data_IF_552938735127
#
_entry.id   IF_552938735127
#
_cell.length_a   1.000
_cell.length_b   1.000
_cell.length_c   1.000
_cell.angle_alpha   90.00
_cell.angle_beta   90.00
_cell.angle_gamma   90.00
#
_symmetry.space_group_name_H-M   'P 1'
#
loop_
_entity.id
_entity.type
_entity.pdbx_description
1 polymer ?
#
# COMPACT_ATOMS: atom_id res chain seq x y z
N UNK A 1 10.10 -4.17 -18.67
CA UNK A 1 9.94 -2.86 -17.53
C UNK A 1 8.34 -2.68 -17.12
N UNK A 2 7.66 -3.02 -18.69
CA UNK A 2 6.12 -2.41 -17.91
C UNK A 2 5.98 -3.31 -16.24
N UNK A 3 5.77 -4.51 -16.26
CA UNK A 3 5.58 -5.56 -15.37
C UNK A 3 6.45 -4.85 -13.89
N UNK A 4 7.56 -4.23 -14.42
CA UNK A 4 8.17 -3.64 -13.04
C UNK A 4 7.85 -2.51 -12.43
N UNK A 5 7.01 -1.54 -13.26
CA UNK A 5 6.36 -0.82 -13.15
C UNK A 5 5.01 -0.91 -12.44
N UNK A 6 4.33 -1.65 -13.03
CA UNK A 6 3.19 -2.50 -12.29
C UNK A 6 3.85 -2.59 -11.01
N UNK A 7 4.94 -3.49 -10.61
CA UNK A 7 5.12 -4.30 -8.95
C UNK A 7 5.39 -3.07 -8.49
N UNK A 8 6.41 -2.06 -8.74
CA UNK A 8 6.32 -0.74 -8.05
C UNK A 8 5.54 -0.21 -7.72
N UNK A 9 4.57 0.49 -8.47
CA UNK A 9 2.99 0.58 -7.95
C UNK A 9 2.32 0.30 -6.94
N UNK A 10 1.89 -1.36 -7.29
CA UNK A 10 1.94 -2.28 -6.15
C UNK A 10 2.36 -2.37 -4.71
N UNK A 11 3.56 -1.88 -4.83
CA UNK A 11 4.35 -2.03 -3.33
C UNK A 11 3.78 -0.89 -2.94
N UNK A 12 3.97 0.13 -3.42
CA UNK A 12 3.89 1.31 -3.06
C UNK A 12 2.26 1.37 -2.08
N UNK A 13 1.40 0.74 -2.59
CA UNK A 13 0.39 0.71 -2.40
C UNK A 13 -0.12 0.26 -1.44
N UNK A 14 0.41 -0.97 -1.21
CA UNK A 14 0.45 -1.61 -0.24
C UNK A 14 1.34 -1.32 1.20
N UNK A 15 2.23 -0.56 1.06
CA UNK A 15 2.81 -0.08 1.78
C UNK A 15 1.97 1.44 2.86
N UNK A 16 0.98 1.95 1.94
CA UNK A 16 0.35 2.90 2.17
C UNK A 16 -0.77 2.45 3.07
N UNK A 17 -1.36 1.22 2.46
CA UNK A 17 -2.45 0.57 3.07
C UNK A 17 -2.30 -0.13 4.59
N UNK A 18 -0.92 -0.82 4.94
CA UNK A 18 -0.46 -1.28 5.27
C UNK A 18 -0.42 -0.01 6.89
N UNK A 19 0.38 1.04 6.52
CA UNK A 19 0.42 2.26 7.46
C UNK A 19 -1.00 3.08 7.52
N UNK A 20 -2.02 3.18 6.61
CA UNK A 20 -3.23 3.61 7.14
C UNK A 20 -3.77 2.50 7.87
N UNK A 21 -4.12 1.58 7.98
CA UNK A 21 -4.87 0.58 8.78
C UNK A 21 -4.21 0.55 9.72
N UNK A 22 -3.01 0.46 9.75
CA UNK A 22 -2.22 0.48 11.67
C UNK A 22 -2.80 2.16 12.00
N UNK A 23 -2.67 3.30 11.53
CA UNK A 23 -3.15 4.29 11.89
C UNK A 23 -4.54 4.53 12.56
N UNK A 24 -5.40 3.48 12.15
CA UNK A 24 -6.87 3.40 12.51
C UNK A 24 -7.10 2.62 13.57
N UNK A 25 -5.60 1.98 13.83
CA UNK A 25 -5.62 0.65 15.22
C UNK A 25 -5.54 1.80 16.41
N UNK A 26 -7.04 1.88 17.94
CA UNK A 26 -5.97 2.06 19.39
C UNK A 26 -4.78 1.63 19.45
N UNK A 27 -4.18 2.50 20.67
CA UNK A 27 -3.16 2.38 21.52
C UNK A 27 -3.58 1.19 22.24
N UNK A 28 -4.27 1.54 23.14
CA UNK A 28 -4.48 0.52 24.41
C UNK A 28 -5.41 -0.53 24.37
N UNK A 29 -6.80 -0.46 23.96
CA UNK A 29 -7.78 -0.83 24.54
C UNK A 29 -8.91 -0.78 23.28
N UNK A 30 -9.57 -2.22 23.25
CA UNK A 30 -10.72 -2.88 22.00
C UNK A 30 -9.81 -3.14 20.74
N UNK A 31 -8.61 -3.16 20.61
CA UNK A 31 -7.87 -3.65 19.86
C UNK A 31 -8.14 -4.68 18.48
N UNK A 32 -8.56 -5.87 19.21
CA UNK A 32 -9.59 -6.68 18.14
C UNK A 32 -10.94 -6.55 17.69
N UNK A 33 -11.49 -5.99 18.57
CA UNK A 33 -12.83 -5.87 17.67
C UNK A 33 -12.94 -4.57 17.21
N UNK A 34 -11.88 -3.43 17.16
CA UNK A 34 -11.35 -2.36 16.03
C UNK A 34 -10.86 -3.23 14.70
N UNK A 35 -9.92 -3.79 14.77
CA UNK A 35 -9.43 -4.52 13.67
C UNK A 35 -10.66 -5.70 13.24
N UNK A 36 -11.34 -6.47 13.35
CA UNK A 36 -12.46 -6.81 13.14
C UNK A 36 -13.53 -6.16 12.00
N UNK A 37 -13.72 -5.00 13.02
CA UNK A 37 -14.44 -4.15 12.17
C UNK A 37 -13.78 -3.03 10.63
N UNK A 38 -12.42 -2.83 11.05
CA UNK A 38 -11.69 -2.48 9.84
C UNK A 38 -11.61 -3.29 8.81
N UNK A 39 -11.10 -4.57 9.32
CA UNK A 39 -11.45 -5.71 8.10
C UNK A 39 -12.78 -6.19 7.46
N UNK A 40 -13.70 -6.10 7.89
CA UNK A 40 -15.03 -6.49 7.47
C UNK A 40 -15.18 -5.07 6.80
N UNK A 41 -14.70 -3.67 6.97
CA UNK A 41 -15.36 -2.57 5.98
C UNK A 41 -14.52 -2.61 4.88
N UNK A 42 -13.18 -3.59 4.86
CA UNK A 42 -12.30 -3.17 4.18
C UNK A 42 -12.02 -2.57 2.77
N UNK A 43 -13.35 -2.69 2.24
CA UNK A 43 -13.94 -2.26 0.98
C UNK A 43 -13.54 -0.62 1.05
N UNK A 44 -13.87 -0.17 2.23
CA UNK A 44 -14.13 1.02 1.99
C UNK A 44 -13.01 1.65 3.03
N UNK A 45 -12.22 1.05 3.58
CA UNK A 45 -11.09 1.50 3.80
C UNK A 45 -10.09 2.10 3.03
N UNK A 46 -10.15 0.98 1.56
CA UNK A 46 -9.26 0.99 0.68
C UNK A 46 -9.79 1.98 -0.23
N UNK A 47 -11.01 2.76 -0.65
CA UNK A 47 -10.91 3.80 -0.63
C UNK A 47 -10.81 5.22 -0.61
N UNK A 48 -10.74 5.00 0.97
CA UNK A 48 -10.46 6.04 2.15
C UNK A 48 -9.11 5.92 1.67
N UNK A 49 -8.21 5.06 2.14
CA UNK A 49 -6.32 5.06 1.44
C UNK A 49 -6.51 5.64 0.48
N UNK A 50 -7.17 5.41 -0.83
CA UNK A 50 -6.52 5.94 -2.35
C UNK A 50 -7.00 7.27 -2.06
N UNK A 51 -8.23 7.94 -1.57
CA UNK A 51 -8.58 9.51 -1.45
C UNK A 51 -7.31 10.04 -0.73
N UNK A 52 -6.61 9.64 0.48
CA UNK A 52 -6.08 10.26 1.30
C UNK A 52 -4.64 10.23 1.04
N UNK A 53 -3.83 9.27 0.38
CA UNK A 53 -2.75 9.41 -0.39
C UNK A 53 -2.63 9.46 -1.47
N UNK A 54 -4.09 9.86 -2.40
CA UNK A 54 -3.70 9.85 -3.88
C UNK A 54 -3.41 8.47 -4.80
N UNK A 55 -3.66 7.61 -4.23
CA UNK A 55 -3.03 6.08 -4.91
C UNK A 55 -4.40 5.93 -5.72
N UNK A 56 -4.01 5.72 -6.93
CA UNK A 56 -4.45 4.64 -8.35
C UNK A 56 -5.87 3.29 -7.59
N UNK A 57 -7.07 3.67 -7.65
CA UNK A 57 -7.67 2.21 -7.11
C UNK A 57 -7.47 1.13 -8.08
N UNK A 58 -6.69 1.37 -9.26
CA UNK A 58 -6.53 0.05 -9.76
C UNK A 58 -5.54 -0.36 -9.42
N UNK A 59 -4.31 -0.01 -9.19
CA UNK A 59 -3.16 -0.75 -8.36
C UNK A 59 -3.18 -1.38 -6.94
N UNK A 60 -4.64 -1.19 -6.18
CA UNK A 60 -4.95 -1.79 -5.30
C UNK A 60 -5.32 -3.09 -5.18
N UNK A 61 -5.00 -4.21 -4.82
CA UNK A 61 -4.96 -5.45 -4.34
C UNK A 61 -6.83 -5.84 -4.21
N UNK A 62 -7.05 -7.25 -4.73
CA UNK A 62 -8.38 -7.67 -4.78
C UNK A 62 -8.59 -7.72 -3.08
N UNK A 63 -9.72 -6.89 -2.82
CA UNK A 63 -10.25 -6.87 -1.23
C UNK A 63 -10.43 -8.38 -0.62
N UNK A 64 -11.17 -9.00 -1.29
CA UNK A 64 -11.53 -10.42 -0.60
C UNK A 64 -9.99 -11.23 -0.18
N UNK A 65 -8.94 -10.99 -1.24
CA UNK A 65 -7.76 -11.75 -0.93
C UNK A 65 -7.13 -11.03 -0.07
N UNK A 66 -6.91 -9.92 0.07
CA UNK A 66 -6.52 -9.30 1.24
C UNK A 66 -7.25 -9.45 2.32
N UNK A 67 -8.55 -9.31 2.56
CA UNK A 67 -9.05 -9.53 3.67
C UNK A 67 -8.45 -10.74 4.42
N UNK A 68 -8.63 -11.93 3.97
CA UNK A 68 -7.96 -13.17 4.29
C UNK A 68 -6.64 -13.39 4.86
N UNK A 69 -5.56 -12.59 4.34
CA UNK A 69 -4.81 -12.32 4.48
C UNK A 69 -4.64 -11.61 5.81
N UNK A 70 -5.22 -10.19 6.06
CA UNK A 70 -5.18 -9.70 7.09
C UNK A 70 -6.25 -10.65 8.22
N UNK A 71 -7.11 -11.43 7.98
CA UNK A 71 -7.35 -11.85 9.12
C UNK A 71 -6.46 -13.06 9.73
N UNK A 72 -5.37 -13.46 9.24
CA UNK A 72 -4.55 -14.19 9.50
C UNK A 72 -3.26 -13.41 10.76
N UNK A 73 -3.74 -12.11 10.66
CA UNK A 73 -2.64 -11.00 11.39
C UNK A 73 -3.35 -10.68 12.79
N UNK A 74 -2.44 -11.49 13.83
CA UNK A 74 -3.07 -11.44 15.15
C UNK A 74 -3.04 -10.00 15.47
N UNK A 75 -2.40 -8.74 15.13
CA UNK A 75 -2.05 -7.52 15.69
C UNK A 75 -1.83 -6.23 14.60
N UNK A 76 -2.61 -5.60 13.98
CA UNK A 76 -2.94 -4.93 12.99
C UNK A 76 -1.88 -3.59 13.73
N UNK A 77 -1.96 -3.48 14.91
CA UNK A 77 -1.08 -2.26 15.54
C UNK A 77 0.47 -2.28 15.86
N UNK A 78 0.98 -3.56 15.14
CA UNK A 78 2.76 -3.89 15.01
C UNK A 78 3.08 -3.65 13.93
N UNK A 79 2.19 -3.03 12.84
CA UNK A 79 2.89 -3.39 11.48
C UNK A 79 3.75 -2.06 11.72
N UNK A 80 4.87 -2.08 10.67
CA UNK A 80 5.44 -0.86 10.92
C UNK A 80 5.38 0.42 10.32
N UNK A 81 5.40 1.49 10.95
CA UNK A 81 5.18 2.62 10.46
C UNK A 81 6.06 2.97 9.06
N UNK A 82 5.13 3.63 8.28
CA UNK A 82 5.93 3.85 6.79
C UNK A 82 7.22 5.09 7.05
N UNK A 83 8.32 4.60 6.54
CA UNK A 83 9.64 5.04 6.81
C UNK A 83 9.57 6.12 5.85
N UNK A 84 9.74 7.39 6.15
CA UNK A 84 9.80 8.73 5.21
C UNK A 84 11.14 8.48 4.54
N UNK A 85 12.06 8.22 4.77
CA UNK A 85 13.15 8.16 3.77
C UNK A 85 13.09 6.71 2.83
N UNK A 86 12.18 5.65 2.84
CA UNK A 86 12.25 4.47 1.88
C UNK A 86 11.11 5.57 0.65
N UNK A 87 10.19 5.68 1.25
CA UNK A 87 8.63 6.69 0.77
C UNK A 87 9.47 7.89 -0.12
N UNK A 88 10.59 8.52 0.39
CA UNK A 88 11.32 9.72 -0.73
C UNK A 88 11.95 8.79 -1.82
N UNK A 89 13.32 7.50 -1.14
CA UNK A 89 13.89 7.05 -2.27
C UNK A 89 12.91 6.20 -3.35
N UNK A 90 11.38 5.87 -2.81
CA UNK A 90 10.29 4.49 -3.76
C UNK A 90 10.14 6.25 -4.93
N UNK A 91 9.92 7.37 -4.16
CA UNK A 91 9.01 8.02 -5.38
C UNK A 91 10.29 8.72 -6.35
N UNK A 92 11.64 8.44 -6.03
CA UNK A 92 12.65 9.16 -6.92
C UNK A 92 12.87 7.75 -8.05
N UNK A 93 12.68 6.51 -7.63
CA UNK A 93 12.70 5.84 -8.18
C UNK A 93 11.49 5.58 -9.47
N UNK A 94 10.43 6.53 -9.33
CA UNK A 94 9.24 6.32 -10.16
C UNK A 94 9.28 7.70 -11.01
N UNK A 95 9.97 8.49 -10.03
CA UNK A 95 10.03 10.01 -10.84
C UNK A 95 11.21 9.64 -12.08
N UNK A 96 12.27 9.24 -11.81
CA UNK A 96 13.61 9.24 -12.65
C UNK A 96 13.65 8.09 -12.91
N UNK A 97 14.17 7.31 -12.40
CA UNK A 97 14.95 5.62 -12.62
C UNK A 97 14.00 5.27 -13.28
N UNK A 98 12.70 4.76 -13.27
CA UNK A 98 12.00 4.38 -14.41
C UNK A 98 11.72 4.82 -15.32
N UNK A 99 11.12 6.25 -15.76
CA UNK A 99 10.88 6.62 -16.71
C UNK A 99 12.30 6.21 -17.73
N UNK A 100 13.97 6.72 -17.17
CA UNK A 100 15.17 6.48 -17.96
C UNK A 100 15.55 4.99 -18.44
N UNK A 101 14.97 4.12 -17.64
CA UNK A 101 14.92 2.87 -17.89
C UNK A 101 14.34 2.51 -19.08
N UNK A 102 12.85 3.16 -19.17
CA UNK A 102 11.88 2.79 -20.49
C UNK A 102 12.34 3.97 -21.63
N UNK A 103 13.10 5.28 -21.56
CA UNK A 103 13.43 5.94 -22.69
C UNK A 103 14.89 4.69 -23.34
N UNK A 104 15.43 4.47 -22.49
CA UNK A 104 16.68 3.75 -22.88
C UNK A 104 16.31 2.45 -23.35
N UNK A 105 15.14 1.38 -23.15
CA UNK A 105 14.55 0.76 -24.25
C UNK A 105 13.80 0.91 -25.07
N UNK A 106 13.70 2.56 -25.08
CA UNK A 106 12.71 2.56 -26.67
C UNK A 106 13.64 2.80 -27.50
N UNK A 107 15.21 3.54 -27.44
CA UNK A 107 15.90 3.58 -28.28
C UNK A 107 16.53 2.19 -28.90
N UNK A 108 16.16 1.35 -30.44
CA UNK A 108 17.11 0.80 -30.40
C UNK A 108 18.47 1.26 -30.65
N UNK A 109 19.00 0.12 -30.76
CA UNK A 109 21.31 0.65 -30.90
C UNK A 109 20.58 0.33 -32.69
#
# INVERSE_FOLDING_TARGET
INELVKRARSVKVHAYIIHYLRKQMPYMMNKKEKQAKLIAGLDQQFLQASRRYGLPVGDFPRVEEYRKVLQTIPDISQFSKLDKSLVAEMEKVFSTDIPKLLERSKSPD
#
